data_IF_212362799988
#
_entry.id   IF_212362799988
#
_cell.length_a   1.000
_cell.length_b   1.000
_cell.length_c   1.000
_cell.angle_alpha   90.00
_cell.angle_beta   90.00
_cell.angle_gamma   90.00
#
_symmetry.space_group_name_H-M   'P 1'
#
loop_
_entity.id
_entity.type
_entity.pdbx_description
1 polymer ?
#
# COMPACT_ATOMS: atom_id res chain seq x y z
N UNK A 1 3.94 2.33 19.44
CA UNK A 1 3.80 2.96 17.93
C UNK A 1 2.50 2.67 17.22
N UNK A 2 1.97 3.88 17.28
CA UNK A 2 0.13 3.31 16.55
C UNK A 2 0.51 3.67 14.84
N UNK A 3 -0.29 2.06 14.86
CA UNK A 3 -0.34 1.68 13.04
C UNK A 3 -0.53 3.11 12.55
N UNK A 4 -0.95 3.78 12.52
CA UNK A 4 -1.83 5.50 11.86
C UNK A 4 -0.45 6.07 11.75
N UNK A 5 0.56 6.25 12.86
CA UNK A 5 1.94 6.92 13.11
C UNK A 5 2.84 6.36 11.54
N UNK A 6 2.98 4.83 11.64
CA UNK A 6 3.42 4.20 10.54
C UNK A 6 3.38 4.45 8.92
N UNK A 7 1.80 4.99 8.79
CA UNK A 7 1.59 5.16 7.48
C UNK A 7 1.60 6.87 7.13
N UNK A 8 1.61 7.24 7.95
CA UNK A 8 1.96 8.93 8.14
C UNK A 8 3.69 9.52 8.59
N UNK A 9 3.97 8.15 8.27
CA UNK A 9 6.07 8.35 8.35
C UNK A 9 6.44 9.41 7.27
N UNK A 10 7.60 10.05 7.32
CA UNK A 10 8.17 10.88 6.59
C UNK A 10 8.75 9.89 5.97
N UNK A 11 8.70 9.22 4.10
CA UNK A 11 9.53 8.14 4.11
C UNK A 11 9.54 8.21 2.23
N UNK A 12 10.09 7.80 1.42
CA UNK A 12 9.67 7.89 -0.13
C UNK A 12 9.29 7.11 -0.44
N UNK A 13 9.36 5.83 0.30
CA UNK A 13 7.90 4.52 -0.42
C UNK A 13 7.77 3.91 0.78
N UNK A 14 5.70 3.31 0.82
CA UNK A 14 5.36 2.32 1.00
C UNK A 14 4.96 1.30 0.69
N UNK A 15 4.64 0.18 0.85
CA UNK A 15 4.29 -0.71 0.86
C UNK A 15 3.47 -1.47 1.66
N UNK A 16 2.12 -1.33 1.34
CA UNK A 16 1.42 -2.42 2.48
C UNK A 16 0.84 -3.46 1.71
N UNK A 17 1.46 -4.29 2.86
CA UNK A 17 1.54 -6.20 2.09
C UNK A 17 0.46 -6.61 3.19
N UNK A 18 -1.10 -6.09 3.57
CA UNK A 18 -1.76 -6.82 4.25
C UNK A 18 -3.22 -6.98 3.56
N UNK A 19 -3.99 -7.59 4.10
CA UNK A 19 -5.23 -7.76 2.98
C UNK A 19 -6.25 -7.08 4.04
N UNK A 20 -6.73 -5.84 2.21
CA UNK A 20 -7.81 -5.24 2.45
C UNK A 20 -7.24 -3.76 3.48
N UNK A 21 -7.98 -2.69 3.04
CA UNK A 21 -8.43 -1.16 3.93
C UNK A 21 -7.18 -0.83 4.91
N UNK A 22 -5.88 -1.05 4.49
CA UNK A 22 -4.82 -0.39 4.95
C UNK A 22 -4.98 0.87 4.81
N UNK A 23 -4.73 1.33 3.06
CA UNK A 23 -4.95 2.47 3.32
C UNK A 23 -6.45 2.78 2.79
N UNK A 24 -7.34 3.92 3.45
CA UNK A 24 -8.67 4.39 2.94
C UNK A 24 -8.70 5.36 3.30
N UNK A 25 -10.18 5.97 2.90
CA UNK A 25 -10.84 7.50 3.22
C UNK A 25 -10.12 8.39 4.25
N UNK A 26 -9.85 7.54 5.39
CA UNK A 26 -9.61 8.62 6.98
C UNK A 26 -8.15 8.28 6.72
N UNK A 27 -7.36 7.71 6.08
CA UNK A 27 -5.55 7.53 6.53
C UNK A 27 -4.74 7.98 5.44
N UNK A 28 -5.14 8.17 4.20
CA UNK A 28 -4.70 7.93 2.75
C UNK A 28 -3.90 9.51 2.36
N UNK A 29 -4.79 10.35 3.14
CA UNK A 29 -4.71 12.36 3.19
C UNK A 29 -3.29 12.50 4.14
N UNK A 30 -3.17 11.68 4.90
CA UNK A 30 -1.63 11.85 5.84
C UNK A 30 -0.66 10.95 5.14
N UNK A 31 -0.68 10.04 4.13
CA UNK A 31 0.54 9.23 3.88
C UNK A 31 1.30 10.64 3.09
N UNK A 32 2.72 10.26 3.64
CA UNK A 32 3.48 11.44 3.00
C UNK A 32 4.57 10.80 1.89
N UNK A 33 4.34 9.78 1.79
CA UNK A 33 4.96 8.61 1.08
C UNK A 33 4.85 9.36 -0.50
N UNK A 34 6.32 9.70 -1.46
CA UNK A 34 6.40 10.06 -2.67
C UNK A 34 5.42 8.57 -3.78
N UNK A 35 5.91 7.32 -2.82
CA UNK A 35 5.52 5.99 -4.09
C UNK A 35 4.61 5.07 -3.18
N UNK A 36 3.31 4.69 -3.32
CA UNK A 36 2.59 3.90 -2.56
C UNK A 36 2.83 2.44 -3.39
N UNK A 37 3.27 1.59 -3.08
CA UNK A 37 3.24 0.32 -3.93
C UNK A 37 2.84 -0.92 -3.47
N UNK A 38 1.51 -1.45 -4.38
CA UNK A 38 0.38 -2.49 -3.69
C UNK A 38 0.78 -3.85 -4.06
N UNK A 39 1.66 -4.52 -2.79
CA UNK A 39 2.16 -6.13 -3.51
C UNK A 39 1.14 -6.81 -2.78
N UNK A 40 -0.29 -6.20 -2.34
CA UNK A 40 -1.26 -7.43 -1.90
C UNK A 40 -2.69 -7.40 -2.37
N UNK A 41 -3.41 -8.41 -2.31
CA UNK A 41 -4.73 -7.69 -2.77
C UNK A 41 -5.88 -6.65 -2.29
N UNK A 42 -5.64 -5.61 -2.96
CA UNK A 42 -6.50 -4.66 -2.61
C UNK A 42 -6.19 -4.29 -0.96
N UNK A 43 -4.82 -3.73 -0.71
CA UNK A 43 -4.27 -2.50 0.55
C UNK A 43 -5.19 -1.69 0.49
N UNK A 44 -5.35 -0.83 -1.04
CA UNK A 44 -5.88 0.75 -0.36
C UNK A 44 -7.75 0.19 -0.95
N UNK A 45 -8.32 1.31 -0.71
CA UNK A 45 -9.63 1.21 -0.76
C UNK A 45 -9.68 2.32 -1.98
N UNK A 46 -10.26 2.39 -3.02
CA UNK A 46 -10.94 2.89 -3.90
C UNK A 46 -11.00 4.48 -3.64
N UNK A 47 -11.77 4.89 -2.87
CA UNK A 47 -11.21 6.55 -2.28
C UNK A 47 -10.23 6.80 -1.87
N UNK A 48 -9.20 5.99 -0.87
CA UNK A 48 -8.00 6.01 -1.26
C UNK A 48 -7.21 6.75 -2.40
N UNK A 49 -7.24 5.51 -3.41
CA UNK A 49 -6.49 5.75 -4.49
C UNK A 49 -6.97 7.25 -5.44
N UNK A 50 -8.69 7.47 -5.03
CA UNK A 50 -8.96 8.89 -5.87
C UNK A 50 -8.01 9.87 -5.15
N UNK A 51 -8.23 9.71 -3.76
CA UNK A 51 -6.99 10.87 -3.71
C UNK A 51 -5.85 11.29 -3.36
N UNK A 52 -5.19 9.83 -3.94
CA UNK A 52 -3.70 10.06 -4.21
C UNK A 52 -3.38 10.33 -5.77
N UNK A 53 -4.69 10.35 -6.99
CA UNK A 53 -4.41 10.87 -8.32
C UNK A 53 -3.32 11.53 -8.94
N UNK A 54 -1.85 11.30 -8.55
CA UNK A 54 -1.11 11.59 -9.59
C UNK A 54 0.32 11.46 -9.42
N UNK A 55 0.64 10.40 -10.48
CA UNK A 55 1.71 9.65 -10.61
C UNK A 55 2.80 9.11 -9.48
N UNK A 56 2.01 9.06 -8.40
CA UNK A 56 2.86 8.08 -7.37
C UNK A 56 2.30 7.16 -7.19
N UNK A 57 0.96 6.85 -7.45
CA UNK A 57 0.54 5.30 -7.18
C UNK A 57 0.89 4.11 -8.10
N UNK A 58 1.55 3.12 -7.25
CA UNK A 58 2.08 2.19 -8.36
C UNK A 58 1.35 0.98 -8.33
N UNK A 59 0.45 0.81 -8.76
CA UNK A 59 -0.08 -0.59 -8.25
C UNK A 59 0.74 -1.67 -9.38
N UNK A 60 0.86 -2.62 -8.45
CA UNK A 60 1.44 -3.93 -8.77
C UNK A 60 0.91 -5.36 -9.01
N UNK A 61 -0.16 -5.52 -9.57
CA UNK A 61 -0.65 -6.54 -9.87
C UNK A 61 -0.52 -8.03 -9.17
N UNK A 62 -1.38 -8.23 -8.00
CA UNK A 62 -1.05 -9.18 -7.01
C UNK A 62 -1.26 -10.49 -7.19
N UNK A 63 -1.57 -10.91 -8.53
CA UNK A 63 -2.15 -11.92 -8.74
C UNK A 63 -0.57 -12.21 -9.95
N UNK A 64 0.27 -11.43 -10.28
CA UNK A 64 1.48 -11.71 -10.68
C UNK A 64 2.58 -11.46 -9.97
N UNK A 65 2.54 -11.03 -8.59
CA UNK A 65 3.58 -11.16 -7.57
C UNK A 65 3.49 -11.85 -6.48
N UNK A 66 2.20 -12.51 -6.32
CA UNK A 66 2.36 -13.60 -5.68
C UNK A 66 1.62 -15.13 -6.16
N UNK A 67 2.19 -15.05 -7.55
CA UNK A 67 2.70 -16.11 -8.41
C UNK A 67 3.26 -17.29 -7.49
N UNK A 68 3.82 -17.17 -6.86
CA UNK A 68 4.52 -18.15 -5.74
C UNK A 68 4.77 -17.48 -4.26
N UNK A 69 3.70 -17.84 -2.79
CA UNK A 69 4.50 -17.86 -1.39
C UNK A 69 4.95 -18.96 -1.46
N UNK A 70 6.33 -19.45 -2.20
CA UNK A 70 6.98 -20.75 -1.52
C UNK A 70 8.57 -19.94 -1.49
N UNK A 71 8.93 -19.08 -0.38
CA UNK A 71 10.17 -19.54 0.28
C UNK A 71 10.14 -20.93 0.31
N UNK A 72 10.74 -21.86 -0.47
CA UNK A 72 11.06 -23.12 -0.08
C UNK A 72 12.25 -23.52 0.82
N UNK A 73 11.58 -22.89 1.96
CA UNK A 73 12.80 -23.64 3.32
C UNK A 73 12.75 -25.04 3.22
N UNK A 74 13.64 -25.86 2.53
CA UNK A 74 14.01 -27.25 1.98
C UNK A 74 13.16 -27.79 1.14
#
# INVERSE_FOLDING_TARGET
MDPSELLAHDCDVIIPCALGGVLNKENAGNVKAKFVIEAANHPTDPEADELRSGEDLIDIDYNKVNANPVVKSQ
#
